data_IF_314303107592
#
_entry.id   IF_314303107592
#
_cell.length_a   1.000
_cell.length_b   1.000
_cell.length_c   1.000
_cell.angle_alpha   90.00
_cell.angle_beta   90.00
_cell.angle_gamma   90.00
#
_symmetry.space_group_name_H-M   'P 1'
#
loop_
_entity.id
_entity.type
_entity.pdbx_description
1 polymer ?
#
# COMPACT_ATOMS: atom_id res chain seq x y z
N UNK A 1 2.57 -13.76 -10.16
CA UNK A 1 2.11 -12.31 -9.57
C UNK A 1 1.78 -11.90 -11.65
N UNK A 2 0.73 -10.98 -10.90
CA UNK A 2 0.75 -10.00 -12.41
C UNK A 2 1.47 -9.21 -12.75
N UNK A 3 1.85 -9.05 -14.25
CA UNK A 3 3.00 -8.02 -14.51
C UNK A 3 2.22 -6.94 -14.14
N UNK A 4 1.34 -6.40 -14.50
CA UNK A 4 0.89 -4.93 -14.25
C UNK A 4 0.66 -4.57 -13.26
N UNK A 5 1.04 -5.46 -11.84
CA UNK A 5 1.23 -4.85 -11.05
C UNK A 5 2.49 -4.36 -10.81
N UNK A 6 3.74 -4.71 -11.14
CA UNK A 6 4.70 -4.58 -11.30
C UNK A 6 5.21 -3.25 -11.72
N UNK A 7 4.52 -3.57 -12.99
CA UNK A 7 4.96 -2.21 -13.67
C UNK A 7 4.31 -0.91 -13.53
N UNK A 8 3.03 -0.94 -12.51
CA UNK A 8 2.27 -0.14 -11.96
C UNK A 8 3.54 0.68 -10.69
N UNK A 9 3.60 -0.74 -9.82
CA UNK A 9 4.59 0.00 -8.79
C UNK A 9 5.93 0.77 -9.32
N UNK A 10 6.37 0.15 -10.38
CA UNK A 10 7.57 0.88 -11.25
C UNK A 10 7.27 2.22 -11.12
N UNK A 11 5.98 2.46 -12.10
CA UNK A 11 5.65 3.57 -12.72
C UNK A 11 5.24 4.85 -11.74
N UNK A 12 4.33 4.61 -10.73
CA UNK A 12 3.81 4.70 -9.68
C UNK A 12 4.37 5.85 -8.98
N UNK A 13 5.39 5.16 -7.91
CA UNK A 13 5.91 5.08 -6.70
C UNK A 13 7.51 5.41 -6.98
N UNK A 14 8.13 6.48 -6.52
CA UNK A 14 8.80 6.91 -6.39
C UNK A 14 10.25 6.00 -5.49
N UNK A 15 11.51 6.17 -5.40
CA UNK A 15 12.46 5.15 -4.87
C UNK A 15 11.83 5.16 -2.75
N UNK A 16 11.54 6.36 -2.50
CA UNK A 16 11.56 6.70 -1.37
C UNK A 16 9.72 5.65 -0.83
N UNK A 17 8.77 6.12 -2.07
CA UNK A 17 7.52 5.19 -1.51
C UNK A 17 8.12 3.32 -1.37
N UNK A 18 8.88 3.32 -2.74
CA UNK A 18 8.94 1.80 -2.93
C UNK A 18 9.72 0.95 -2.39
N UNK A 19 10.77 1.75 -0.85
CA UNK A 19 10.83 1.43 0.35
C UNK A 19 9.96 1.18 1.69
N UNK A 20 8.89 2.75 1.73
CA UNK A 20 7.64 2.20 2.73
C UNK A 20 6.95 1.39 2.40
N UNK A 21 6.47 1.01 0.98
CA UNK A 21 5.61 -0.32 0.34
C UNK A 21 6.43 -1.87 0.95
N UNK A 22 7.52 -1.94 0.71
CA UNK A 22 8.49 -3.30 0.75
C UNK A 22 8.06 -3.15 2.14
N UNK A 23 8.46 -2.39 3.07
CA UNK A 23 8.68 -2.22 4.63
C UNK A 23 7.00 -3.08 4.77
N UNK A 24 6.35 -1.84 4.29
CA UNK A 24 4.70 -2.42 4.84
C UNK A 24 4.03 -4.08 4.08
N UNK A 25 4.69 -4.15 3.29
CA UNK A 25 4.34 -5.69 2.87
C UNK A 25 5.02 -7.07 3.67
N UNK A 26 6.55 -6.93 4.35
CA UNK A 26 7.09 -6.95 5.08
C UNK A 26 5.91 -7.46 6.05
N UNK A 27 5.82 -6.24 7.08
CA UNK A 27 5.54 -6.60 8.12
C UNK A 27 4.17 -7.20 8.02
N UNK A 28 3.47 -6.60 6.89
CA UNK A 28 1.80 -7.77 6.85
C UNK A 28 1.89 -8.89 6.79
N UNK A 29 2.99 -9.67 5.72
CA UNK A 29 3.21 -11.05 5.89
C UNK A 29 3.76 -11.39 7.32
N UNK A 30 4.94 -11.05 7.53
CA UNK A 30 5.28 -11.75 8.99
C UNK A 30 4.39 -11.47 10.07
N UNK A 31 4.16 -10.45 10.45
CA UNK A 31 3.16 -9.84 11.75
C UNK A 31 1.77 -10.30 12.05
N UNK A 32 1.04 -9.52 10.92
CA UNK A 32 -0.15 -9.89 10.45
C UNK A 32 -0.38 -11.10 9.97
N UNK A 33 0.43 -11.96 9.05
CA UNK A 33 -0.07 -13.21 8.63
C UNK A 33 -0.78 -13.10 7.38
N UNK A 34 -0.85 -12.13 6.98
CA UNK A 34 -1.75 -11.81 4.93
C UNK A 34 -0.65 -12.25 4.28
N UNK A 35 -1.62 -13.35 3.31
CA UNK A 35 -1.04 -13.71 2.30
C UNK A 35 -0.70 -13.19 1.22
N UNK A 36 0.72 -13.47 0.64
CA UNK A 36 1.16 -12.77 -0.89
C UNK A 36 0.04 -12.67 -1.96
N UNK A 37 -0.56 -11.56 -2.20
CA UNK A 37 -1.90 -11.74 -3.33
C UNK A 37 -2.06 -10.06 -3.68
N UNK A 38 -2.46 -10.51 -4.21
CA UNK A 38 -3.67 -8.81 -5.20
C UNK A 38 -3.64 -7.84 -3.93
N UNK A 39 -4.71 -8.63 -3.32
CA UNK A 39 -5.32 -7.36 -2.04
C UNK A 39 -4.20 -6.64 -1.40
N UNK A 40 -2.79 -7.86 -0.92
CA UNK A 40 -1.92 -7.60 -0.30
C UNK A 40 -0.90 -6.18 -0.82
N UNK A 41 -0.80 -6.47 -2.16
CA UNK A 41 -0.34 -5.35 -2.94
C UNK A 41 -1.58 -4.01 -2.97
N UNK A 42 -1.92 -4.00 -3.06
CA UNK A 42 -3.34 -2.75 -3.03
C UNK A 42 -3.46 -2.45 -1.91
N UNK A 43 -3.53 -3.11 -0.85
CA UNK A 43 -2.97 -2.44 0.68
C UNK A 43 -2.20 -2.08 0.86
N UNK A 44 -0.68 -2.19 0.51
CA UNK A 44 0.51 -1.71 0.92
C UNK A 44 0.45 -0.77 -0.12
N UNK A 45 0.06 -0.39 -1.33
CA UNK A 45 -0.01 0.80 -2.66
C UNK A 45 -0.79 1.62 -1.84
N UNK A 46 -2.24 1.52 -0.82
CA UNK A 46 -2.80 2.20 -0.82
C UNK A 46 -2.23 3.75 0.20
N UNK A 47 -1.45 2.23 1.40
CA UNK A 47 -0.35 2.47 2.85
C UNK A 47 0.45 4.08 2.49
N UNK A 48 1.04 3.45 1.04
CA UNK A 48 2.02 4.00 0.61
C UNK A 48 1.69 5.36 0.01
N UNK A 49 0.36 5.55 -0.41
CA UNK A 49 -0.30 6.97 -1.26
C UNK A 49 -0.45 7.52 -0.13
N UNK A 50 -1.01 6.98 1.15
CA UNK A 50 -1.72 7.82 2.46
C UNK A 50 -0.35 8.68 3.06
N UNK A 51 0.73 7.68 2.74
CA UNK A 51 1.86 8.60 3.22
C UNK A 51 2.41 9.87 2.73
N UNK A 52 2.50 9.88 1.21
CA UNK A 52 2.80 10.74 -0.22
C UNK A 52 1.47 11.43 0.61
N UNK A 53 0.11 11.65 0.38
CA UNK A 53 -0.88 12.68 1.33
C UNK A 53 -0.64 13.33 2.47
N UNK A 54 0.10 12.48 3.75
CA UNK A 54 0.72 13.09 4.75
C UNK A 54 2.11 13.96 4.49
N UNK A 55 2.83 13.80 3.06
CA UNK A 55 3.96 14.77 2.99
C UNK A 55 3.60 16.49 2.41
N UNK A 56 2.44 15.87 1.63
CA UNK A 56 2.09 17.43 1.19
C UNK A 56 1.44 18.16 1.76
N UNK A 57 2.49 19.67 2.29
CA UNK A 57 2.34 20.51 2.98
C UNK A 57 1.21 21.27 3.04
N UNK A 58 0.24 21.50 3.64
CA UNK A 58 -0.96 21.99 3.35
C UNK A 58 -0.96 23.62 3.85
N UNK A 59 -0.17 23.98 4.76
CA UNK A 59 0.41 25.84 4.56
C UNK A 59 1.20 26.30 4.06
N UNK A 60 0.03 27.38 3.34
CA UNK A 60 0.18 28.38 2.01
C UNK A 60 -0.26 27.79 1.11
N UNK A 61 -1.05 26.43 1.23
CA UNK A 61 -1.73 26.16 -0.32
C UNK A 61 -2.99 26.49 -0.30
N UNK A 62 -3.18 26.56 -1.54
CA UNK A 62 -4.14 27.28 -2.27
C UNK A 62 -5.50 26.63 -1.93
N UNK A 63 -6.53 27.23 -1.51
CA UNK A 63 -8.06 26.52 -0.61
C UNK A 63 -8.21 25.37 -1.81
N UNK A 64 -8.28 25.26 -2.58
CA UNK A 64 -8.53 23.74 -3.97
C UNK A 64 -7.89 22.89 -3.53
N UNK A 65 -6.53 22.96 -3.65
CA UNK A 65 -5.46 21.75 -3.40
C UNK A 65 -5.47 21.33 -2.07
N UNK A 66 -6.04 22.05 -0.91
CA UNK A 66 -6.34 21.13 0.38
C UNK A 66 -7.67 20.95 0.31
N UNK A 67 -8.71 20.77 -0.10
CA UNK A 67 -9.96 20.45 -0.76
C UNK A 67 -9.38 19.03 -1.41
N UNK A 68 -8.66 18.77 -2.25
CA UNK A 68 -7.89 17.94 -3.09
C UNK A 68 -7.14 16.55 -2.37
N UNK A 69 -6.51 17.29 -1.15
CA UNK A 69 -5.72 16.35 -0.41
C UNK A 69 -6.57 16.02 0.27
N UNK A 70 -7.40 16.48 0.95
CA UNK A 70 -8.42 16.02 2.50
C UNK A 70 -9.68 15.33 1.06
N UNK A 71 -10.03 14.88 0.12
CA UNK A 71 -11.07 14.43 -0.46
C UNK A 71 -10.10 13.24 -0.62
N UNK A 72 -9.16 12.95 -1.23
CA UNK A 72 -8.08 11.96 -1.94
C UNK A 72 -7.72 11.12 -0.75
N UNK A 73 -7.90 12.07 0.55
CA UNK A 73 -6.86 10.70 1.44
C UNK A 73 -8.22 10.59 2.05
N UNK A 74 -9.70 10.74 2.20
CA UNK A 74 -10.57 9.83 2.91
C UNK A 74 -10.81 8.94 1.20
N UNK A 75 -11.06 8.69 0.24
CA UNK A 75 -11.05 7.58 -0.95
C UNK A 75 -9.79 7.22 -0.68
N UNK A 76 -8.49 7.30 -0.18
CA UNK A 76 -7.36 6.16 0.29
C UNK A 76 -7.75 5.50 1.37
N UNK A 77 -7.96 5.85 2.54
CA UNK A 77 -8.77 5.65 3.96
C UNK A 77 -9.75 4.39 3.72
N UNK A 78 -10.91 4.66 2.74
CA UNK A 78 -11.65 3.64 2.24
C UNK A 78 -11.44 2.47 1.64
N UNK A 79 -10.30 2.72 0.56
CA UNK A 79 -9.59 1.96 -0.21
C UNK A 79 -8.59 1.23 0.68
N UNK A 80 -8.09 1.64 1.40
CA UNK A 80 -7.47 0.87 2.58
C UNK A 80 -7.96 -0.08 3.47
N UNK A 81 -9.26 0.17 4.07
CA UNK A 81 -10.22 0.27 5.08
C UNK A 81 -10.57 -1.66 4.14
N UNK A 82 -10.92 -1.22 3.45
CA UNK A 82 -11.18 -2.33 1.64
C UNK A 82 -10.54 -3.54 1.89
N UNK A 83 -9.21 -3.42 1.56
CA UNK A 83 -8.42 -4.42 1.43
C UNK A 83 -7.92 -4.93 2.61
N UNK A 84 -7.76 -4.32 3.72
CA UNK A 84 -7.39 -4.46 5.29
C UNK A 84 -8.37 -5.78 5.79
N UNK A 85 -9.97 -5.63 4.93
CA UNK A 85 -10.90 -6.00 5.65
C UNK A 85 -10.87 -7.39 4.51
N UNK A 86 -10.59 -7.31 3.48
CA UNK A 86 -10.27 -8.70 2.65
C UNK A 86 -9.27 -9.71 2.69
N UNK A 87 -8.08 -8.74 3.51
CA UNK A 87 -7.07 -9.58 3.78
C UNK A 87 -7.03 -10.45 5.17
N UNK A 88 -8.02 -9.76 6.26
CA UNK A 88 -8.32 -10.51 7.59
C UNK A 88 -9.04 -11.44 7.22
N UNK A 89 -9.87 -11.49 5.78
CA UNK A 89 -10.98 -12.83 5.70
C UNK A 89 -9.60 -14.33 5.07
N UNK A 90 -9.02 -13.55 4.84
CA UNK A 90 -7.49 -14.40 3.88
C UNK A 90 -6.67 -15.12 4.82
N UNK A 91 -6.17 -14.44 6.04
CA UNK A 91 -5.24 -14.59 7.02
C UNK A 91 -4.99 -15.82 7.01
N UNK A 92 -3.74 -16.15 7.47
CA UNK A 92 -3.00 -17.67 7.37
C UNK A 92 -2.91 -17.52 8.73
N UNK A 93 -3.07 -19.14 9.22
CA UNK A 93 -2.73 -19.46 10.75
C UNK A 93 -1.18 -19.19 11.03
N UNK A 94 -0.66 -19.43 9.62
CA UNK A 94 1.24 -19.34 9.80
C UNK A 94 1.65 -18.92 9.00
N UNK A 95 2.57 -17.99 9.26
CA UNK A 95 3.37 -17.23 7.79
C UNK A 95 3.47 -17.56 6.53
N UNK A 96 3.01 -16.88 5.51
CA UNK A 96 2.94 -16.99 4.60
C UNK A 96 4.35 -17.73 3.75
N UNK A 97 4.59 -18.41 3.52
CA UNK A 97 5.53 -19.10 2.98
C UNK A 97 6.13 -18.61 2.06
N UNK A 98 5.22 -18.03 0.80
CA UNK A 98 5.72 -17.14 -0.45
C UNK A 98 5.89 -15.94 -0.24
N UNK A 99 5.65 -15.49 0.86
CA UNK A 99 5.47 -14.29 1.15
C UNK A 99 7.25 -13.41 0.70
N UNK A 100 8.25 -14.31 0.95
CA UNK A 100 10.01 -13.42 0.37
C UNK A 100 9.37 -13.35 -1.05
N UNK A 101 8.94 -14.38 -1.35
CA UNK A 101 9.04 -14.21 -3.46
C UNK A 101 7.85 -12.88 -3.75
N UNK A 102 7.04 -12.53 -3.23
CA UNK A 102 6.69 -11.53 -3.44
C UNK A 102 7.24 -10.01 -3.00
N UNK A 103 8.18 -9.93 -2.28
CA UNK A 103 9.24 -9.00 -1.12
C UNK A 103 10.23 -8.79 -2.79
N UNK A 104 10.72 -9.99 -2.90
CA UNK A 104 11.91 -10.16 -3.99
C UNK A 104 11.59 -9.51 -5.16
N UNK A 105 10.05 -10.49 -5.68
CA UNK A 105 9.33 -9.65 -6.81
C UNK A 105 9.63 -8.02 -7.02
N UNK A 106 8.85 -7.51 -5.76
CA UNK A 106 8.91 -5.98 -5.65
C UNK A 106 10.01 -5.16 -5.54
N UNK A 107 11.25 -5.69 -5.40
CA UNK A 107 12.35 -5.61 -5.18
C UNK A 107 12.91 -4.92 -6.41
#
# INVERSE_FOLDING_TARGET
MRKELKEKFIRDLNPSEKLFFLKKAREAITLKGYPACEDLFNYCYFLTLKERFRSISTQGGEGYLRFLVVEGTKDVEVAIKLYEERLEKKKLLKPDTKGYKFIEYFS
#
